data_IF_387571482907
#
_entry.id   IF_387571482907
#
_cell.length_a   1.000
_cell.length_b   1.000
_cell.length_c   1.000
_cell.angle_alpha   90.00
_cell.angle_beta   90.00
_cell.angle_gamma   90.00
#
_symmetry.space_group_name_H-M   'P 1'
#
loop_
_entity.id
_entity.type
_entity.pdbx_description
1 polymer ?
#
# COMPACT_ATOMS: atom_id res chain seq x y z
N UNK A 1 16.12 14.80 -21.51
CA UNK A 1 14.44 15.06 -21.35
C UNK A 1 14.28 15.82 -20.38
N UNK A 2 12.84 16.24 -20.52
CA UNK A 2 12.48 17.56 -19.74
C UNK A 2 11.65 15.45 -18.50
N UNK A 3 11.68 16.03 -16.86
CA UNK A 3 11.03 14.93 -16.21
C UNK A 3 9.52 15.18 -16.45
N UNK A 4 8.87 14.19 -16.07
CA UNK A 4 7.42 13.80 -16.79
C UNK A 4 7.06 13.23 -15.35
N UNK A 5 6.19 13.92 -15.06
CA UNK A 5 5.23 13.03 -13.71
C UNK A 5 4.88 11.96 -14.15
N UNK A 6 4.91 10.49 -13.02
CA UNK A 6 4.50 9.00 -13.08
C UNK A 6 3.79 8.93 -12.33
N UNK A 7 1.96 8.34 -12.49
CA UNK A 7 1.29 8.08 -11.42
C UNK A 7 1.72 6.35 -11.96
N UNK A 8 1.76 5.61 -10.63
CA UNK A 8 2.00 4.37 -10.55
C UNK A 8 0.97 3.28 -9.36
N UNK A 9 0.12 2.82 -10.11
CA UNK A 9 -0.49 2.12 -8.90
C UNK A 9 -0.26 0.31 -9.03
N UNK A 10 -0.27 -0.07 -7.59
CA UNK A 10 -0.52 -1.73 -7.97
C UNK A 10 -1.41 -2.11 -6.90
N UNK A 11 -1.83 -3.58 -7.26
CA UNK A 11 -2.15 -3.98 -6.42
C UNK A 11 -2.70 -5.87 -6.72
N UNK A 12 -3.05 -6.82 -5.62
CA UNK A 12 -3.56 -7.96 -5.82
C UNK A 12 -1.87 -8.97 -6.03
N UNK A 13 -1.07 -8.58 -5.12
CA UNK A 13 0.44 -8.92 -5.60
C UNK A 13 0.85 -10.08 -4.30
N UNK A 14 -0.12 -10.20 -3.55
CA UNK A 14 0.04 -11.03 -2.01
C UNK A 14 -1.05 -11.88 -2.19
N UNK A 15 -0.76 -13.28 -1.23
CA UNK A 15 -1.42 -14.38 -0.90
C UNK A 15 -2.06 -14.68 0.60
N UNK A 16 -2.71 -15.24 0.76
CA UNK A 16 -3.04 -15.79 2.64
C UNK A 16 -1.43 -16.50 2.87
N UNK A 17 -0.84 -16.86 1.69
CA UNK A 17 0.70 -17.62 2.01
C UNK A 17 1.57 -16.55 2.22
N UNK A 18 1.78 -16.14 1.61
CA UNK A 18 2.93 -14.55 1.74
C UNK A 18 2.88 -13.25 0.92
N UNK A 19 3.65 -12.47 0.99
CA UNK A 19 4.00 -11.37 0.38
C UNK A 19 3.41 -10.15 1.09
N UNK A 20 3.15 -9.10 0.35
CA UNK A 20 2.11 -8.01 0.72
C UNK A 20 2.64 -7.06 -0.15
N UNK A 21 1.23 -6.13 -1.01
CA UNK A 21 1.27 -5.21 -2.18
C UNK A 21 2.12 -4.31 -1.04
N UNK A 22 1.97 -3.74 0.04
CA UNK A 22 3.32 -2.51 0.44
C UNK A 22 4.52 -2.58 1.05
N UNK A 23 4.86 -4.27 0.73
CA UNK A 23 6.06 -4.67 1.07
C UNK A 23 6.80 -4.58 -0.65
N UNK A 24 5.98 -4.70 -1.20
CA UNK A 24 6.53 -5.18 -3.26
C UNK A 24 6.97 -3.21 -3.38
N UNK A 25 5.80 -2.06 -2.85
CA UNK A 25 6.36 -0.82 -3.02
C UNK A 25 7.78 -0.52 -1.81
N UNK A 26 7.69 -0.56 -0.83
CA UNK A 26 8.89 -0.74 -0.21
C UNK A 26 9.87 -0.87 -0.65
N UNK A 27 9.75 -2.53 -1.23
CA UNK A 27 10.92 -3.33 -2.31
C UNK A 27 11.31 -1.91 -3.70
N UNK A 28 10.48 -1.74 -4.16
CA UNK A 28 10.19 -0.63 -5.32
C UNK A 28 10.84 0.79 -5.42
N UNK A 29 10.35 1.34 -4.04
CA UNK A 29 10.86 2.65 -3.94
C UNK A 29 12.08 2.97 -3.07
N UNK A 30 12.85 1.74 -2.65
CA UNK A 30 13.90 1.89 -2.02
C UNK A 30 15.05 1.26 -3.33
N UNK A 31 14.20 0.71 -4.17
CA UNK A 31 15.74 0.51 -5.56
C UNK A 31 15.75 2.08 -6.16
N UNK A 32 14.17 2.34 -6.12
CA UNK A 32 14.00 4.06 -7.20
C UNK A 32 14.48 5.37 -6.20
N UNK A 33 14.82 4.98 -4.90
CA UNK A 33 15.94 5.80 -4.40
C UNK A 33 17.19 6.01 -4.81
N UNK A 34 17.74 4.95 -5.29
CA UNK A 34 18.87 4.73 -6.28
C UNK A 34 19.08 5.04 -7.82
N UNK A 35 17.90 5.73 -8.19
CA UNK A 35 17.48 6.15 -9.81
C UNK A 35 17.21 7.48 -9.65
N UNK A 36 17.37 8.58 -10.76
CA UNK A 36 17.11 9.57 -10.79
C UNK A 36 15.63 9.86 -10.78
N UNK A 37 15.18 10.03 -9.56
CA UNK A 37 13.73 10.14 -9.86
C UNK A 37 13.49 11.38 -8.46
N UNK A 38 12.28 12.09 -8.75
CA UNK A 38 11.80 12.82 -7.28
C UNK A 38 10.26 11.98 -7.18
N UNK A 39 10.59 11.49 -5.75
CA UNK A 39 9.01 11.13 -4.86
C UNK A 39 8.58 12.46 -4.80
N UNK A 40 6.88 12.50 -5.05
CA UNK A 40 6.41 13.99 -5.75
C UNK A 40 5.11 14.00 -3.86
N UNK A 41 5.48 12.45 -3.18
CA UNK A 41 4.31 12.79 -1.93
C UNK A 41 4.82 11.35 -1.19
N UNK A 42 3.76 10.97 -0.53
CA UNK A 42 3.92 9.86 0.15
C UNK A 42 3.56 8.85 -0.92
N UNK A 43 3.91 7.43 -0.80
CA UNK A 43 2.74 6.49 -1.28
C UNK A 43 1.57 6.47 -0.71
N UNK A 44 0.57 6.45 -1.45
CA UNK A 44 -1.00 6.37 -0.99
C UNK A 44 -1.16 4.92 -0.95
N UNK A 45 -1.90 4.54 0.54
CA UNK A 45 -1.86 2.71 0.67
C UNK A 45 -3.79 3.19 1.05
N UNK A 46 -4.55 2.86 -0.27
CA UNK A 46 -5.95 2.91 0.06
C UNK A 46 -6.69 1.49 0.19
N UNK A 47 -7.53 1.88 1.44
CA UNK A 47 -8.46 0.11 1.15
C UNK A 47 -9.83 0.69 0.80
N UNK A 48 -9.70 -0.36 -0.29
CA UNK A 48 -11.23 -0.19 -0.73
C UNK A 48 -12.57 -1.41 -0.09
N UNK A 49 -13.66 -1.44 -0.78
CA UNK A 49 -14.71 -2.37 -0.26
C UNK A 49 -14.42 -2.99 0.90
N UNK A 50 -14.67 -3.29 2.48
CA UNK A 50 -14.34 -4.28 3.00
C UNK A 50 -14.87 -5.47 2.39
N UNK A 51 -15.89 -5.34 2.09
CA UNK A 51 -16.74 -6.67 1.80
C UNK A 51 -16.66 -7.63 0.89
N UNK A 52 -15.56 -7.33 0.16
CA UNK A 52 -15.10 -8.23 -1.44
C UNK A 52 -14.82 -9.66 -0.37
N UNK A 53 -15.24 -10.70 -1.28
CA UNK A 53 -15.06 -12.10 -1.15
C UNK A 53 -13.70 -12.61 -1.33
N UNK A 54 -13.03 -12.18 -2.12
CA UNK A 54 -11.90 -12.90 -2.85
C UNK A 54 -10.80 -11.37 -2.05
N UNK A 55 -11.13 -10.89 -1.15
CA UNK A 55 -10.15 -10.05 -0.46
C UNK A 55 -8.85 -10.89 -0.14
N UNK A 56 -7.55 -10.42 -0.03
CA UNK A 56 -6.65 -10.43 0.74
C UNK A 56 -6.83 -9.89 1.95
N UNK A 57 -5.90 -9.92 2.85
CA UNK A 57 -6.42 -9.18 4.28
C UNK A 57 -6.70 -7.50 4.23
N UNK A 58 -7.79 -7.18 3.80
CA UNK A 58 -8.06 -5.54 3.67
C UNK A 58 -8.23 -5.13 2.76
N UNK A 59 -8.36 -5.76 1.20
CA UNK A 59 -8.39 -5.21 0.35
C UNK A 59 -7.64 -4.12 0.10
N UNK A 60 -6.51 -3.72 -0.29
CA UNK A 60 -5.87 -2.44 -0.39
C UNK A 60 -4.90 -2.67 -1.16
N UNK A 61 -4.87 -1.58 -2.12
CA UNK A 61 -3.87 -1.57 -3.20
C UNK A 61 -2.79 -0.21 -3.12
N UNK A 62 -1.67 -0.48 -3.80
CA UNK A 62 -0.86 1.23 -3.46
C UNK A 62 -0.50 2.19 -4.81
N UNK A 63 -1.08 2.98 -4.42
CA UNK A 63 0.05 4.36 -5.95
C UNK A 63 0.75 5.00 -5.18
N UNK A 64 1.81 5.22 -6.05
CA UNK A 64 2.57 6.41 -5.87
C UNK A 64 2.55 7.45 -7.18
N UNK A 65 3.66 8.89 -6.93
CA UNK A 65 4.26 9.75 -7.87
C UNK A 65 5.33 10.00 -8.18
N UNK A 66 5.72 9.80 -9.15
CA UNK A 66 7.26 10.55 -9.06
C UNK A 66 7.13 11.47 -10.92
N UNK A 67 7.96 11.91 -10.41
CA UNK A 67 8.72 12.73 -11.64
C UNK A 67 10.12 12.24 -12.19
N UNK A 68 10.28 12.18 -13.48
CA UNK A 68 11.77 11.26 -13.96
C UNK A 68 11.57 11.63 -15.18
N UNK A 69 12.93 11.86 -16.00
CA UNK A 69 13.44 12.00 -17.23
C UNK A 69 13.80 10.98 -18.30
N UNK A 70 13.35 9.68 -17.34
CA UNK A 70 13.03 8.13 -17.91
C UNK A 70 12.06 7.32 -17.47
N UNK A 71 10.90 7.73 -17.98
CA UNK A 71 9.99 6.96 -17.59
C UNK A 71 10.01 5.64 -18.00
N UNK A 72 10.11 4.62 -19.13
CA UNK A 72 10.59 3.55 -20.06
C UNK A 72 11.30 2.87 -19.00
N UNK A 73 12.70 3.43 -18.51
CA UNK A 73 13.09 2.66 -17.56
C UNK A 73 12.59 2.39 -16.18
N UNK A 74 11.56 3.43 -15.65
CA UNK A 74 10.98 3.14 -14.35
C UNK A 74 10.33 2.17 -14.61
N UNK A 75 9.64 1.99 -15.71
CA UNK A 75 8.20 1.07 -16.12
C UNK A 75 8.68 0.13 -16.03
N UNK A 76 9.83 -0.17 -16.68
CA UNK A 76 10.43 -1.87 -17.28
C UNK A 76 10.82 -2.14 -15.57
N UNK A 77 11.41 -1.51 -14.74
CA UNK A 77 12.27 -1.82 -13.43
C UNK A 77 10.39 -2.01 -12.85
N UNK A 78 9.98 -1.49 -12.75
CA UNK A 78 8.54 -1.77 -11.27
C UNK A 78 7.96 -3.19 -11.77
N UNK A 79 7.96 -3.10 -13.73
CA UNK A 79 7.36 -4.41 -13.71
C UNK A 79 8.44 -5.62 -13.52
N UNK A 80 9.19 -5.48 -13.38
CA UNK A 80 10.49 -6.63 -12.85
C UNK A 80 10.16 -6.59 -11.39
N UNK A 81 9.76 -5.73 -10.79
CA UNK A 81 9.49 -6.40 -9.43
C UNK A 81 8.28 -6.12 -9.17
N UNK A 82 7.41 -6.56 -9.89
CA UNK A 82 5.83 -7.23 -9.71
C UNK A 82 6.24 -8.90 -10.48
N UNK A 83 6.91 -8.84 -11.44
CA UNK A 83 7.09 -10.47 -11.63
C UNK A 83 7.71 -11.25 -10.48
N UNK A 84 8.68 -10.01 -10.00
CA UNK A 84 9.85 -10.85 -8.39
C UNK A 84 8.77 -11.20 -7.07
N UNK A 85 8.07 -10.43 -7.26
CA UNK A 85 7.81 -10.47 -5.57
C UNK A 85 6.09 -10.44 -5.28
N UNK A 86 5.48 -11.06 -6.82
CA UNK A 86 4.14 -11.34 -6.76
C UNK A 86 3.63 -12.47 -6.43
N UNK A 87 3.16 -13.09 -5.44
CA UNK A 87 2.69 -14.65 -4.89
C UNK A 87 1.69 -15.20 -6.21
N UNK A 88 2.10 -14.89 -7.69
CA UNK A 88 0.69 -15.84 -8.27
C UNK A 88 0.69 -17.20 -8.43
N UNK A 89 1.79 -18.10 -7.89
CA UNK A 89 1.43 -19.17 -7.60
C UNK A 89 0.46 -19.44 -6.66
N UNK A 90 0.55 -18.63 -5.54
CA UNK A 90 -0.91 -19.06 -4.34
C UNK A 90 -2.01 -18.19 -4.96
N UNK A 91 -2.22 -17.76 -6.03
CA UNK A 91 -3.54 -17.20 -6.39
C UNK A 91 -3.46 -15.45 -6.44
N UNK A 92 -2.46 -14.59 -6.45
CA UNK A 92 -2.29 -13.60 -6.61
C UNK A 92 -2.59 -12.96 -7.86
N UNK A 93 -3.62 -11.99 -8.10
CA UNK A 93 -3.60 -11.95 -9.59
C UNK A 93 -3.13 -9.86 -9.86
N UNK A 94 -2.17 -10.15 -9.81
CA UNK A 94 -1.21 -8.48 -9.87
C UNK A 94 -1.82 -7.59 -10.92
N UNK A 95 -1.94 -6.33 -10.55
CA UNK A 95 -2.19 -5.02 -11.82
C UNK A 95 -1.50 -3.96 -11.29
N UNK A 96 -0.48 -3.18 -12.05
CA UNK A 96 0.39 -2.23 -13.02
C UNK A 96 -0.33 -1.54 -13.91
N UNK A 97 -0.57 -0.59 -12.90
CA UNK A 97 -1.01 0.50 -14.09
C UNK A 97 -0.05 1.71 -14.14
N UNK A 98 0.38 2.22 -15.27
CA UNK A 98 0.97 3.34 -15.62
C UNK A 98 0.20 4.59 -15.84
N UNK A 99 -0.21 5.62 -15.32
CA UNK A 99 -0.47 7.48 -15.95
C UNK A 99 0.38 8.74 -16.21
N UNK A 100 1.09 8.42 -17.27
CA UNK A 100 1.95 9.36 -17.13
C UNK A 100 1.26 10.70 -18.09
N UNK A 101 0.37 11.42 -17.03
CA UNK A 101 -0.47 12.81 -17.21
C UNK A 101 -0.07 13.77 -16.21
N UNK A 102 -0.40 14.87 -16.39
CA UNK A 102 -1.08 15.79 -15.28
C UNK A 102 -2.40 15.62 -15.04
N UNK A 103 -3.14 15.51 -16.02
CA UNK A 103 -4.48 14.75 -15.61
C UNK A 103 -5.33 13.27 -15.39
N UNK A 104 -5.20 12.94 -14.22
CA UNK A 104 -5.71 11.51 -14.28
C UNK A 104 -7.06 11.86 -14.97
N UNK A 105 -7.58 10.75 -15.97
CA UNK A 105 -8.64 10.63 -16.12
C UNK A 105 -10.01 10.16 -15.48
N UNK A 106 -10.98 11.46 -15.61
CA UNK A 106 -12.19 11.07 -14.66
C UNK A 106 -13.10 9.62 -14.22
N UNK A 107 -12.41 8.64 -15.45
CA UNK A 107 -13.24 7.50 -15.01
C UNK A 107 -12.13 6.71 -14.02
N UNK A 108 -11.18 7.00 -13.68
CA UNK A 108 -10.21 6.44 -12.89
C UNK A 108 -11.14 7.02 -11.06
N UNK A 109 -11.79 8.79 -11.37
CA UNK A 109 -12.43 8.46 -10.12
C UNK A 109 -13.35 7.76 -9.51
N UNK A 110 -14.62 8.17 -10.93
CA UNK A 110 -15.37 6.99 -10.60
C UNK A 110 -15.10 5.94 -10.26
N UNK A 111 -13.93 5.08 -11.25
CA UNK A 111 -13.74 3.53 -10.56
C UNK A 111 -13.36 3.43 -9.07
N UNK A 112 -12.32 4.63 -8.38
CA UNK A 112 -12.07 4.33 -7.23
C UNK A 112 -13.62 4.41 -6.39
N UNK A 113 -14.35 5.27 -6.35
CA UNK A 113 -15.28 5.71 -6.06
C UNK A 113 -16.32 4.48 -5.78
N UNK A 114 -16.90 3.98 -6.90
CA UNK A 114 -17.29 2.58 -7.07
C UNK A 114 -16.87 1.38 -6.14
N UNK A 115 -15.41 1.44 -6.47
CA UNK A 115 -14.25 0.49 -5.90
C UNK A 115 -14.57 0.42 -3.71
N UNK A 116 -15.46 1.59 -3.53
CA UNK A 116 -15.48 1.51 -1.96
C UNK A 116 -16.44 0.78 -1.76
N UNK A 117 -17.65 0.84 -2.39
CA UNK A 117 -18.71 0.20 -1.87
C UNK A 117 -19.39 -1.17 -2.93
N UNK A 118 -19.44 -0.46 -4.11
CA UNK A 118 -19.58 -2.20 -4.93
C UNK A 118 -18.05 -2.86 -5.64
N UNK A 119 -19.09 -4.11 -5.98
CA UNK A 119 -18.16 -5.33 -6.54
C UNK A 119 -17.66 -4.89 -7.68
N UNK A 120 -16.71 -4.39 -8.07
CA UNK A 120 -16.31 -4.25 -9.63
C UNK A 120 -15.77 -5.28 -10.43
N UNK A 121 -16.26 -5.63 -11.59
CA UNK A 121 -15.96 -6.15 -12.20
C UNK A 121 -14.54 -6.29 -13.59
N UNK A 122 -13.47 -7.04 -13.00
CA UNK A 122 -11.88 -6.78 -13.94
C UNK A 122 -11.84 -6.04 -15.14
N UNK A 123 -13.07 -6.48 -16.08
CA UNK A 123 -13.26 -5.81 -17.48
C UNK A 123 -13.60 -4.55 -17.70
N UNK A 124 -13.88 -4.39 -16.70
CA UNK A 124 -14.40 -2.42 -16.56
C UNK A 124 -13.26 -1.82 -16.47
N UNK A 125 -12.19 -2.45 -15.87
CA UNK A 125 -10.60 -1.05 -15.61
C UNK A 125 -10.06 -1.86 -17.03
N UNK A 126 -10.14 -2.56 -17.51
CA UNK A 126 -9.53 -3.25 -18.76
C UNK A 126 -10.37 -1.59 -20.11
N UNK A 127 -11.19 -1.91 -20.02
CA UNK A 127 -12.07 -1.39 -21.16
C UNK A 127 -11.47 0.20 -20.65
N UNK A 128 -11.64 1.24 -19.30
CA UNK A 128 -11.17 1.91 -19.21
C UNK A 128 -9.57 2.49 -19.37
N UNK A 129 -8.83 1.29 -19.52
CA UNK A 129 -6.95 1.60 -19.54
C UNK A 129 -6.95 1.61 -21.42
N UNK A 130 -7.97 0.54 -21.93
CA UNK A 130 -8.21 0.45 -23.26
C UNK A 130 -8.52 2.14 -24.15
N UNK A 131 -9.44 2.41 -23.52
CA UNK A 131 -9.98 4.13 -23.91
C UNK A 131 -9.24 4.74 -24.06
N UNK A 132 -8.53 5.14 -22.82
CA UNK A 132 -7.24 5.77 -22.55
C UNK A 132 -5.34 5.86 -23.18
N UNK A 133 -5.30 4.40 -23.90
CA UNK A 133 -4.43 4.41 -24.54
C UNK A 133 -3.41 3.99 -23.25
N UNK A 134 -3.78 3.59 -21.90
CA UNK A 134 -2.62 3.48 -20.72
C UNK A 134 -2.00 2.22 -20.78
N UNK A 135 -0.63 2.53 -20.34
CA UNK A 135 0.26 1.65 -20.47
C UNK A 135 0.13 0.85 -18.80
N UNK A 136 -0.20 -0.56 -19.24
CA UNK A 136 -0.80 -1.61 -18.04
C UNK A 136 0.36 -2.55 -17.90
N UNK A 137 -0.05 -3.07 -16.55
CA UNK A 137 0.61 -4.84 -17.01
C UNK A 137 -0.18 -5.83 -15.88
N UNK A 138 -0.38 -7.02 -16.06
CA UNK A 138 -0.99 -8.05 -15.18
C UNK A 138 -0.37 -9.14 -15.58
N UNK A 139 -0.50 -10.26 -13.91
CA UNK A 139 0.08 -11.46 -14.21
C UNK A 139 -1.71 -12.24 -13.61
N UNK A 140 -1.87 -13.27 -14.46
CA UNK A 140 -3.06 -14.55 -13.77
C UNK A 140 -4.23 -13.43 -14.63
N UNK A 141 -5.77 -13.79 -14.02
CA UNK A 141 -6.77 -12.88 -14.56
C UNK A 141 -7.15 -11.23 -14.80
N UNK A 142 -6.00 -10.61 -14.32
CA UNK A 142 -6.07 -9.06 -14.02
C UNK A 142 -7.31 -8.18 -13.05
N UNK A 143 -7.64 -9.22 -11.66
CA UNK A 143 -8.39 -8.58 -11.15
C UNK A 143 -7.41 -7.21 -10.40
N UNK A 144 -6.30 -7.59 -10.42
CA UNK A 144 -5.53 -6.12 -9.32
C UNK A 144 -5.64 -5.04 -10.34
N UNK A 145 -5.76 -4.93 -11.46
CA UNK A 145 -6.31 -3.77 -12.25
C UNK A 145 -7.15 -2.87 -11.77
N UNK A 146 -8.42 -3.05 -10.96
CA UNK A 146 -9.04 -2.43 -10.64
C UNK A 146 -8.73 -1.82 -9.60
N UNK A 147 -7.86 -2.16 -8.40
CA UNK A 147 -7.03 -1.44 -7.43
C UNK A 147 -6.24 -0.85 -7.82
N UNK A 148 -5.43 -1.60 -8.71
CA UNK A 148 -4.30 -0.68 -9.66
C UNK A 148 -4.81 0.80 -10.02
N UNK A 149 -5.70 0.99 -10.78
CA UNK A 149 -6.28 1.91 -11.79
C UNK A 149 -6.92 2.78 -10.19
N UNK A 150 -7.70 1.96 -9.40
CA UNK A 150 -8.83 2.72 -8.37
C UNK A 150 -7.37 3.92 -7.24
N UNK A 151 -6.74 3.39 -7.00
CA UNK A 151 -5.67 4.22 -6.33
C UNK A 151 -4.84 4.97 -6.85
N UNK A 152 -4.62 5.60 -8.20
CA UNK A 152 -4.39 6.52 -9.12
C UNK A 152 -5.71 7.43 -9.00
N UNK A 153 -7.39 6.89 -8.97
CA UNK A 153 -8.09 8.11 -9.05
C UNK A 153 -8.14 8.36 -7.65
N UNK A 154 -7.95 8.16 -6.73
CA UNK A 154 -8.18 8.19 -5.51
C UNK A 154 -7.86 9.57 -4.98
N UNK A 155 -8.71 10.38 -4.42
CA UNK A 155 -9.06 11.52 -3.71
C UNK A 155 -8.95 11.20 -2.77
N UNK A 156 -8.40 11.94 -1.85
CA UNK A 156 -8.70 12.13 -0.49
C UNK A 156 -9.12 13.21 -0.05
N UNK A 157 -10.04 12.54 1.15
CA UNK A 157 -11.24 13.84 1.82
C UNK A 157 -10.68 14.24 2.31
N UNK A 158 -10.41 12.92 3.70
CA UNK A 158 -9.85 12.84 4.53
C UNK A 158 -8.59 12.10 4.42
N UNK A 159 -7.67 11.60 5.52
CA UNK A 159 -6.15 11.08 5.57
C UNK A 159 -5.77 10.73 6.82
N UNK A 160 -5.06 9.69 7.17
CA UNK A 160 -4.43 9.40 7.93
C UNK A 160 -2.87 9.25 7.81
N UNK A 161 -1.86 9.02 8.33
CA UNK A 161 -0.71 7.71 7.53
C UNK A 161 -0.65 6.87 8.38
N UNK A 162 0.49 5.51 8.10
CA UNK A 162 0.51 4.32 8.59
C UNK A 162 1.94 4.13 8.60
N UNK A 163 2.56 4.26 8.98
CA UNK A 163 4.52 4.00 9.24
C UNK A 163 4.20 2.09 9.24
N UNK A 164 4.42 1.34 8.15
CA UNK A 164 4.68 0.09 7.88
C UNK A 164 6.24 -0.58 8.11
N UNK A 165 6.45 -1.00 9.44
CA UNK A 165 8.08 -1.78 9.21
C UNK A 165 8.13 -3.08 8.61
N UNK A 166 9.15 -3.30 7.95
CA UNK A 166 9.39 -4.85 7.53
C UNK A 166 10.65 -5.35 7.95
N UNK A 167 10.19 -6.78 8.01
CA UNK A 167 10.77 -7.87 8.62
C UNK A 167 11.92 -8.01 7.19
N UNK A 168 13.13 -8.35 7.40
CA UNK A 168 14.41 -9.59 6.74
C UNK A 168 13.45 -11.01 6.04
N UNK A 169 13.82 -11.14 4.93
CA UNK A 169 13.59 -12.26 4.05
C UNK A 169 13.60 -13.38 5.32
N UNK A 170 14.68 -13.46 5.82
CA UNK A 170 15.17 -14.76 7.10
C UNK A 170 14.32 -15.14 7.90
N UNK A 171 13.67 -13.88 8.34
CA UNK A 171 12.43 -13.91 9.38
C UNK A 171 10.98 -14.15 8.90
N UNK A 172 10.32 -13.97 7.66
CA UNK A 172 9.31 -14.52 7.18
C UNK A 172 8.96 -15.82 7.64
N UNK A 173 7.48 -15.80 7.90
CA UNK A 173 6.94 -16.98 8.38
C UNK A 173 7.16 -17.06 9.88
N UNK A 174 8.27 -16.72 10.79
CA UNK A 174 8.99 -16.43 12.42
C UNK A 174 7.95 -15.90 12.66
N UNK A 175 7.42 -16.36 14.46
CA UNK A 175 6.95 -15.74 15.60
C UNK A 175 7.33 -13.92 15.17
N UNK A 176 6.74 -13.38 15.25
CA UNK A 176 6.86 -11.80 15.90
C UNK A 176 6.36 -11.95 17.49
N UNK A 177 7.43 -10.97 17.93
CA UNK A 177 7.91 -10.40 19.39
C UNK A 177 7.95 -8.93 18.89
N UNK A 178 6.62 -8.11 20.37
CA UNK A 178 6.90 -6.84 21.00
C UNK A 178 6.71 -6.95 22.16
N UNK A 179 7.40 -5.86 22.87
CA UNK A 179 7.49 -5.77 24.56
C UNK A 179 5.83 -5.06 24.17
N UNK A 180 5.08 -5.44 25.16
CA UNK A 180 3.59 -5.32 25.51
C UNK A 180 3.52 -4.20 26.37
N UNK A 181 4.05 -3.70 27.30
CA UNK A 181 4.37 -2.48 27.76
C UNK A 181 5.19 -1.52 27.27
N UNK A 182 5.93 -1.47 25.97
CA UNK A 182 6.75 -0.54 25.15
C UNK A 182 5.45 -0.44 24.37
N UNK A 183 4.75 -1.03 23.79
CA UNK A 183 3.34 -0.70 22.88
C UNK A 183 2.40 0.36 23.53
N UNK A 184 1.70 -0.47 24.82
CA UNK A 184 1.23 0.31 25.56
C UNK A 184 1.57 1.65 25.75
N UNK A 185 2.80 2.26 26.43
CA UNK A 185 3.53 3.50 26.73
C UNK A 185 3.69 4.35 25.30
N UNK A 186 4.04 3.58 24.04
CA UNK A 186 4.02 4.44 23.10
C UNK A 186 2.63 4.76 22.63
N UNK A 187 1.31 3.93 22.44
CA UNK A 187 -0.16 4.41 22.73
C UNK A 187 -0.43 5.74 23.52
N UNK A 188 -0.06 5.40 24.53
CA UNK A 188 -0.45 6.76 25.82
C UNK A 188 0.37 7.75 25.74
N UNK A 189 1.18 7.56 25.37
CA UNK A 189 2.35 9.21 25.14
C UNK A 189 2.11 10.11 23.45
N UNK A 190 1.86 9.28 23.05
CA UNK A 190 1.61 9.70 21.38
C UNK A 190 0.06 9.72 20.86
N UNK A 191 -0.80 9.21 22.09
CA UNK A 191 -2.41 9.98 22.25
C UNK A 191 -2.66 11.01 21.66
N UNK A 192 -3.49 11.81 21.26
CA UNK A 192 -4.31 11.15 20.09
C UNK A 192 -3.56 11.36 18.83
N UNK A 193 -2.14 11.64 18.51
CA UNK A 193 -1.89 11.97 17.16
C UNK A 193 -1.39 10.39 16.63
N UNK A 194 -1.73 9.06 17.57
CA UNK A 194 -1.78 7.88 16.75
C UNK A 194 -2.41 7.39 17.67
N UNK A 195 -3.10 6.38 16.71
CA UNK A 195 -4.20 5.67 17.54
C UNK A 195 -4.76 4.01 17.33
N UNK A 196 -5.37 3.19 17.85
CA UNK A 196 -5.65 1.59 16.92
C UNK A 196 -4.09 0.96 17.42
N UNK A 197 -3.58 1.20 18.36
CA UNK A 197 -1.93 0.92 18.13
C UNK A 197 -1.58 -0.46 19.49
N UNK A 198 -2.89 -0.07 20.29
CA UNK A 198 -3.17 -0.99 22.08
C UNK A 198 -4.64 -0.72 22.10
N UNK A 199 -4.88 -2.24 22.68
CA UNK A 199 -6.30 -2.27 22.90
C UNK A 199 -6.52 -2.94 24.54
N UNK A 200 -6.43 -1.48 25.22
CA UNK A 200 -6.21 -1.59 26.94
C UNK A 200 -7.48 -2.33 27.47
N UNK A 201 -8.54 -2.49 27.09
CA UNK A 201 -9.25 -3.46 27.73
C UNK A 201 -9.24 -4.88 27.73
N UNK A 202 -8.67 -5.66 26.61
CA UNK A 202 -8.11 -6.58 25.88
C UNK A 202 -6.79 -7.02 26.34
N UNK A 203 -6.01 -6.09 26.64
CA UNK A 203 -4.81 -6.32 26.76
C UNK A 203 -4.03 -6.53 25.69
N UNK A 204 -4.00 -6.45 24.46
CA UNK A 204 -3.88 -6.39 23.08
C UNK A 204 -3.22 -6.01 22.32
N UNK A 205 -2.07 -6.55 21.88
CA UNK A 205 -1.36 -5.53 20.70
C UNK A 205 -2.29 -5.74 19.54
N UNK A 206 -2.60 -4.58 18.99
CA UNK A 206 -3.34 -4.34 17.45
C UNK A 206 -2.20 -4.26 16.30
N UNK A 207 -1.12 -3.58 16.24
CA UNK A 207 -0.22 -2.85 15.32
C UNK A 207 0.91 -4.15 15.03
N UNK A 208 0.25 -5.14 15.28
CA UNK A 208 1.46 -6.36 15.04
C UNK A 208 0.30 -7.27 14.09
N UNK A 209 0.84 -7.74 12.80
CA UNK A 209 -0.05 -8.71 11.91
C UNK A 209 0.05 -10.02 12.32
N UNK A 210 -0.69 -10.59 12.05
CA UNK A 210 -0.20 -12.58 12.40
C UNK A 210 -0.16 -13.32 11.05
N UNK A 211 0.69 -13.86 10.78
CA UNK A 211 0.73 -15.18 9.74
C UNK A 211 2.39 -14.93 9.13
N UNK A 212 2.41 -15.11 7.84
CA UNK A 212 4.07 -14.97 7.45
C UNK A 212 4.35 -14.11 6.73
N UNK A 213 3.49 -12.89 6.63
CA UNK A 213 3.45 -11.35 5.88
C UNK A 213 5.21 -11.29 6.03
N UNK A 214 5.52 -10.03 5.20
CA UNK A 214 6.62 -9.15 5.40
C UNK A 214 6.35 -8.22 6.53
N UNK A 215 5.16 -7.63 6.66
CA UNK A 215 5.04 -6.41 7.96
C UNK A 215 5.36 -7.09 9.24
N UNK A 216 6.29 -6.16 10.29
CA UNK A 216 6.92 -6.42 11.33
C UNK A 216 5.70 -5.46 12.00
N UNK A 217 5.61 -4.43 11.87
CA UNK A 217 4.37 -3.79 12.48
C UNK A 217 3.70 -2.57 11.53
N UNK A 218 2.66 -2.06 11.87
CA UNK A 218 2.13 -0.90 11.49
C UNK A 218 1.19 -0.03 12.62
N UNK A 219 1.92 1.45 12.71
CA UNK A 219 1.66 2.44 13.12
C UNK A 219 0.64 3.48 12.82
N UNK A 220 -0.36 4.03 13.30
CA UNK A 220 -1.44 4.71 12.82
C UNK A 220 -1.43 5.96 13.32
N UNK A 221 -2.02 7.02 12.58
CA UNK A 221 -1.45 8.90 12.90
C UNK A 221 -2.13 9.60 12.32
N UNK A 222 -1.93 10.67 12.34
CA UNK A 222 -1.88 12.22 11.76
C UNK A 222 -0.97 12.27 11.10
N UNK A 223 0.30 12.60 11.79
CA UNK A 223 1.16 12.83 10.90
C UNK A 223 2.97 11.94 10.84
N UNK A 224 3.42 12.19 10.07
CA UNK A 224 4.60 11.30 9.49
C UNK A 224 5.54 11.30 10.76
N UNK A 225 5.79 12.80 11.23
CA UNK A 225 6.96 13.17 12.26
C UNK A 225 6.79 12.23 13.71
N UNK A 226 4.97 12.33 14.31
CA UNK A 226 4.49 11.48 15.57
C UNK A 226 5.06 9.86 14.99
N UNK A 227 4.67 9.68 13.86
CA UNK A 227 4.84 8.15 13.42
C UNK A 227 6.18 7.72 13.83
N UNK A 228 7.28 8.33 13.65
CA UNK A 228 8.95 8.26 13.08
C UNK A 228 8.98 7.93 14.87
N UNK A 229 8.72 9.13 15.58
CA UNK A 229 8.78 9.21 17.20
C UNK A 229 8.06 7.58 17.44
N UNK A 230 7.03 7.78 17.12
CA UNK A 230 6.19 6.40 18.07
C UNK A 230 7.12 4.95 17.31
N UNK A 231 7.48 4.55 16.27
CA UNK A 231 8.35 3.95 15.75
C UNK A 231 9.49 3.69 16.52
N UNK A 232 10.18 4.56 17.00
CA UNK A 232 11.26 4.33 17.71
C UNK A 232 11.24 4.15 19.05
N UNK A 233 9.94 4.59 19.72
CA UNK A 233 9.00 3.89 21.25
C UNK A 233 9.27 1.94 21.33
N UNK A 234 9.36 1.70 20.26
CA UNK A 234 9.10 0.04 20.35
C UNK A 234 9.96 -0.69 20.38
N UNK A 235 11.29 -0.07 19.97
CA UNK A 235 12.55 -1.07 20.39
C UNK A 235 12.25 -2.80 20.28
N UNK A 236 12.27 -3.01 18.79
CA UNK A 236 12.08 -4.55 18.67
C UNK A 236 13.20 -5.04 18.50
N UNK A 237 13.69 -6.19 19.10
CA UNK A 237 14.85 -7.11 19.28
C UNK A 237 15.08 -7.40 17.82
N UNK A 238 14.07 -7.98 16.86
CA UNK A 238 14.01 -8.11 15.85
C UNK A 238 15.12 -7.26 15.18
N UNK A 239 15.97 -7.07 14.32
CA UNK A 239 16.53 -6.11 12.97
C UNK A 239 15.59 -6.28 11.86
N UNK A 240 14.99 -5.21 11.94
CA UNK A 240 13.91 -4.94 10.57
C UNK A 240 15.03 -4.67 9.49
N UNK A 241 13.72 -4.70 8.32
CA UNK A 241 14.84 -4.25 7.05
C UNK A 241 15.06 -2.76 6.97
N UNK A 242 13.91 -2.47 7.61
CA UNK A 242 13.07 -0.72 6.93
C UNK A 242 11.73 -0.36 7.13
N UNK A 243 11.73 0.75 6.79
CA UNK A 243 9.82 1.14 7.10
C UNK A 243 9.25 1.82 5.70
N UNK A 244 8.52 2.00 5.82
CA UNK A 244 7.81 3.18 4.56
C UNK A 244 6.70 3.47 5.60
N UNK A 245 6.66 4.79 5.03
CA UNK A 245 5.20 5.46 5.60
C UNK A 245 4.46 5.84 4.33
N UNK A 246 3.06 5.44 4.82
CA UNK A 246 1.80 5.38 3.39
C UNK A 246 1.05 6.74 3.79
N UNK A 247 0.34 7.87 3.27
CA UNK A 247 -0.82 8.12 3.37
C UNK A 247 -1.89 7.13 3.01
N UNK A 248 -3.02 7.39 3.69
CA UNK A 248 -4.21 6.20 3.87
C UNK A 248 -5.79 6.56 4.00
N UNK A 249 -6.03 5.65 3.59
CA UNK A 249 -7.84 6.56 3.89
C UNK A 249 -8.68 5.63 4.82
N UNK A 250 -7.60 4.70 6.14
CA UNK A 250 -7.96 4.76 7.14
C UNK A 250 -8.16 5.40 8.46
N UNK A 251 -9.16 5.03 8.99
CA UNK A 251 -9.84 5.68 10.17
C UNK A 251 -10.62 6.82 9.83
N UNK A 252 -10.73 6.85 8.50
CA UNK A 252 -11.81 8.41 8.44
C UNK A 252 -13.15 7.97 8.19
N UNK A 253 -13.25 6.68 7.74
CA UNK A 253 -14.48 6.47 7.96
C UNK A 253 -15.35 6.52 6.36
N UNK A 254 -14.01 6.42 5.34
CA UNK A 254 -14.43 6.40 3.79
C UNK A 254 -15.59 5.53 2.84
N UNK A 255 -15.55 4.28 3.75
CA UNK A 255 -16.36 3.73 3.15
C UNK A 255 -18.19 2.95 3.64
N UNK A 256 -18.34 4.16 4.78
CA UNK A 256 -19.31 4.26 5.58
C UNK A 256 -20.60 5.63 4.88
N UNK A 257 -19.91 6.04 3.56
CA UNK A 257 -21.05 6.78 2.87
C UNK A 257 -22.06 5.63 2.12
N UNK A 258 -23.50 6.21 3.26
CA UNK A 258 -24.27 5.82 2.72
C UNK A 258 -24.90 6.98 2.63
#
# INVERSE_FOLDING_TARGET
MPKQVLHIGIDDTDSAKGMCTTFLAYKIISRLKKENVDFLDFPNLVRFNPNIPWKTRGNGAVGFKISTSNPKKIKNLVKKFVKQYSDVKNGANPGLVFCQDENIPDDFSKLSSDAMWKLINRNSAKKILAKHNLDFFYLGNGQGLVGATSVIGYNFEDQTYELLSYRKSSHFGKKRSLDKSKVKQMQEKTYPNTFNSFDSKKNKILLMPHGPDPVFYGVRGENSKTLISASKMLQPKEKLAGHLIFKTNQGTGDHLKN
#
